data_IF_819090572467
#
_entry.id   IF_819090572467
#
_cell.length_a   1.000
_cell.length_b   1.000
_cell.length_c   1.000
_cell.angle_alpha   90.00
_cell.angle_beta   90.00
_cell.angle_gamma   90.00
#
_symmetry.space_group_name_H-M   'P 1'
#
loop_
_entity.id
_entity.type
_entity.pdbx_description
1 polymer ?
#
# COMPACT_ATOMS: atom_id res chain seq x y z
N UNK A 1 1.88 -6.98 -27.02
CA UNK A 1 0.59 -7.39 -26.91
C UNK A 1 -0.40 -6.96 -25.96
N UNK A 2 -1.25 -6.09 -25.84
CA UNK A 2 -2.06 -5.14 -24.63
C UNK A 2 -2.75 -6.13 -23.72
N UNK A 3 -1.84 -6.52 -22.51
CA UNK A 3 -2.50 -7.52 -21.57
C UNK A 3 -3.98 -7.07 -21.32
N UNK A 4 -4.36 -5.67 -21.71
CA UNK A 4 -6.07 -5.42 -21.20
C UNK A 4 -6.37 -5.84 -22.01
N UNK A 5 -6.42 -6.07 -23.06
CA UNK A 5 -7.43 -7.05 -24.26
C UNK A 5 -7.60 -8.55 -23.82
N UNK A 6 -6.89 -9.34 -23.50
CA UNK A 6 -6.99 -10.57 -22.87
C UNK A 6 -8.17 -10.74 -21.70
N UNK A 7 -8.04 -10.05 -21.32
CA UNK A 7 -9.60 -9.97 -20.42
C UNK A 7 -10.64 -9.61 -20.68
N UNK A 8 -11.32 -9.11 -21.84
CA UNK A 8 -11.85 -9.32 -22.58
C UNK A 8 -13.04 -10.37 -23.15
N UNK A 9 -12.18 -11.24 -23.88
CA UNK A 9 -12.16 -12.46 -24.28
C UNK A 9 -12.86 -13.61 -23.90
N UNK A 10 -12.59 -14.06 -23.00
CA UNK A 10 -13.66 -14.66 -22.13
C UNK A 10 -15.44 -14.23 -22.09
N UNK A 11 -15.28 -12.83 -21.68
CA UNK A 11 -16.80 -12.08 -21.64
C UNK A 11 -17.31 -12.16 -23.00
N UNK A 12 -16.51 -12.18 -23.80
CA UNK A 12 -17.09 -12.32 -25.74
C UNK A 12 -17.57 -13.33 -25.85
N UNK A 13 -16.46 -14.43 -25.57
CA UNK A 13 -16.82 -16.23 -25.59
C UNK A 13 -18.36 -16.13 -25.23
N UNK A 14 -18.11 -15.91 -23.65
CA UNK A 14 -19.79 -16.12 -22.97
C UNK A 14 -21.08 -15.33 -23.54
N UNK A 15 -20.68 -14.27 -23.91
CA UNK A 15 -21.96 -13.23 -24.84
C UNK A 15 -22.10 -14.37 -25.96
N UNK A 16 -21.07 -15.03 -26.90
CA UNK A 16 -21.51 -15.74 -27.90
C UNK A 16 -22.84 -16.81 -27.37
N UNK A 17 -21.57 -17.43 -26.52
CA UNK A 17 -22.38 -18.84 -26.42
C UNK A 17 -23.69 -18.38 -25.41
N UNK A 18 -24.09 -17.32 -24.82
CA UNK A 18 -25.41 -16.61 -23.92
C UNK A 18 -26.28 -16.24 -25.22
N UNK A 19 -26.01 -15.73 -26.07
CA UNK A 19 -26.84 -15.55 -27.61
C UNK A 19 -27.31 -17.13 -28.26
N UNK A 20 -25.97 -18.04 -28.06
CA UNK A 20 -26.72 -18.92 -29.09
C UNK A 20 -27.81 -20.27 -27.71
N UNK A 21 -27.56 -19.95 -26.83
CA UNK A 21 -28.41 -20.65 -26.11
C UNK A 21 -29.47 -20.39 -25.39
N UNK A 22 -28.90 -18.82 -24.89
CA UNK A 22 -30.06 -18.31 -24.16
C UNK A 22 -31.51 -17.68 -24.59
N UNK A 23 -30.90 -17.59 -26.58
CA UNK A 23 -32.17 -17.13 -27.21
C UNK A 23 -32.81 -17.87 -28.29
N UNK A 24 -31.81 -18.81 -28.69
CA UNK A 24 -31.89 -19.65 -30.16
C UNK A 24 -32.63 -21.11 -29.54
N UNK A 25 -31.63 -21.43 -28.77
CA UNK A 25 -31.40 -22.67 -28.30
C UNK A 25 -32.99 -22.78 -27.39
N UNK A 26 -32.73 -22.69 -26.08
CA UNK A 26 -33.79 -22.17 -24.94
C UNK A 26 -33.93 -21.23 -24.45
N UNK A 27 -34.85 -20.29 -25.14
CA UNK A 27 -35.26 -18.46 -25.08
C UNK A 27 -35.37 -18.59 -23.52
N UNK A 28 -34.05 -18.24 -22.57
CA UNK A 28 -34.28 -17.98 -20.97
C UNK A 28 -33.39 -16.75 -20.97
N UNK A 29 -33.42 -15.63 -20.46
CA UNK A 29 -32.73 -14.72 -20.01
C UNK A 29 -31.73 -14.85 -18.55
N UNK A 30 -32.16 -15.72 -17.95
CA UNK A 30 -31.38 -16.41 -16.99
C UNK A 30 -30.06 -17.10 -17.73
N UNK A 31 -30.45 -18.52 -18.44
CA UNK A 31 -29.48 -19.28 -19.59
C UNK A 31 -28.50 -18.04 -20.13
N UNK A 32 -29.29 -17.13 -20.20
CA UNK A 32 -28.31 -15.98 -21.45
C UNK A 32 -27.22 -15.69 -20.28
N UNK A 33 -27.87 -14.38 -19.16
CA UNK A 33 -27.26 -13.70 -18.21
C UNK A 33 -25.85 -14.74 -17.47
N UNK A 34 -26.31 -15.90 -17.33
CA UNK A 34 -25.27 -17.01 -16.67
C UNK A 34 -24.44 -17.84 -17.49
N UNK A 35 -24.68 -17.44 -18.73
CA UNK A 35 -23.05 -17.98 -19.56
C UNK A 35 -22.16 -16.17 -19.77
N UNK A 36 -22.88 -15.28 -19.80
CA UNK A 36 -22.71 -14.01 -19.66
C UNK A 36 -21.48 -14.15 -18.20
N UNK A 37 -22.15 -13.97 -17.38
CA UNK A 37 -21.59 -14.23 -15.77
C UNK A 37 -20.35 -15.31 -15.90
N UNK A 38 -20.48 -16.66 -16.77
CA UNK A 38 -19.22 -17.11 -16.60
C UNK A 38 -18.14 -16.48 -17.61
N UNK A 39 -18.39 -16.08 -18.02
CA UNK A 39 -17.06 -15.19 -18.97
C UNK A 39 -16.59 -14.17 -17.88
N UNK A 40 -17.71 -12.87 -17.23
CA UNK A 40 -16.88 -12.44 -16.33
C UNK A 40 -16.06 -13.08 -15.39
N UNK A 41 -16.74 -14.17 -14.77
CA UNK A 41 -15.84 -15.21 -13.59
C UNK A 41 -14.73 -15.62 -14.32
N UNK A 42 -14.14 -15.65 -15.56
CA UNK A 42 -12.63 -16.71 -16.14
C UNK A 42 -11.92 -15.18 -16.02
N UNK A 43 -12.70 -13.90 -16.50
CA UNK A 43 -11.73 -12.83 -16.69
C UNK A 43 -11.69 -12.04 -15.26
N UNK A 44 -12.52 -12.02 -14.15
CA UNK A 44 -11.95 -12.07 -13.05
C UNK A 44 -10.47 -12.82 -12.67
N UNK A 45 -11.16 -14.49 -12.45
CA UNK A 45 -10.23 -15.13 -11.87
C UNK A 45 -8.63 -14.97 -12.46
N UNK A 46 -8.52 -14.50 -13.83
CA UNK A 46 -6.90 -14.39 -14.26
C UNK A 46 -6.49 -13.42 -13.74
N UNK A 47 -7.40 -11.95 -13.18
CA UNK A 47 -6.84 -10.78 -12.99
C UNK A 47 -6.55 -11.20 -11.40
N UNK A 48 -7.46 -11.97 -10.41
CA UNK A 48 -7.21 -12.59 -8.99
C UNK A 48 -5.63 -12.87 -9.30
N UNK A 49 -5.43 -14.03 -9.98
CA UNK A 49 -4.25 -14.67 -9.84
C UNK A 49 -3.10 -14.02 -10.87
N UNK A 50 -3.41 -13.21 -11.81
CA UNK A 50 -2.18 -12.13 -11.93
C UNK A 50 -2.18 -11.10 -11.16
N UNK A 51 -3.06 -10.79 -9.90
CA UNK A 51 -2.95 -10.26 -8.23
C UNK A 51 -2.47 -10.74 -7.55
N UNK A 52 -2.02 -11.69 -7.15
CA UNK A 52 -1.37 -12.51 -6.60
C UNK A 52 -0.06 -12.94 -6.79
N UNK A 53 -0.03 -13.22 -7.43
CA UNK A 53 1.46 -13.12 -8.42
C UNK A 53 2.22 -11.97 -8.22
N UNK A 54 1.76 -10.83 -8.84
CA UNK A 54 2.09 -9.54 -8.80
C UNK A 54 2.80 -9.26 -6.93
N UNK A 55 1.37 -9.62 -6.15
CA UNK A 55 1.92 -8.98 -4.77
C UNK A 55 2.29 -9.77 -4.26
N UNK A 56 2.22 -11.14 -4.19
CA UNK A 56 3.32 -11.91 -3.78
C UNK A 56 5.00 -11.07 -3.73
N UNK A 57 5.09 -10.69 -4.63
CA UNK A 57 7.07 -10.02 -4.52
C UNK A 57 6.70 -9.14 -3.41
N UNK A 58 5.55 -8.55 -2.78
CA UNK A 58 5.52 -7.63 -2.13
C UNK A 58 5.12 -7.93 -0.01
N UNK A 59 5.15 -9.31 -0.32
CA UNK A 59 4.73 -10.15 1.03
C UNK A 59 3.47 -10.16 1.76
N UNK A 60 2.94 -9.00 1.16
CA UNK A 60 1.59 -8.35 2.10
C UNK A 60 0.61 -8.31 0.76
N UNK A 61 -0.02 -9.72 -0.09
CA UNK A 61 -1.15 -9.26 -1.15
C UNK A 61 -2.34 -8.79 -0.20
N UNK A 62 -3.01 -9.18 0.66
CA UNK A 62 -4.17 -9.14 1.66
C UNK A 62 -4.57 -7.49 1.88
N UNK A 63 -3.71 -6.60 2.36
CA UNK A 63 -3.87 -5.84 2.75
C UNK A 63 -4.30 -4.66 1.78
N UNK A 64 -4.64 -4.85 0.78
CA UNK A 64 -5.44 -4.14 -0.47
C UNK A 64 -6.50 -4.34 -0.89
N UNK A 65 -7.29 -2.97 -0.45
CA UNK A 65 -8.91 -3.27 -1.25
C UNK A 65 -9.35 -3.94 -1.98
N UNK A 66 -8.53 -4.22 -3.13
CA UNK A 66 -8.83 -5.37 -4.38
C UNK A 66 -9.31 -6.75 -3.48
N UNK A 67 -8.42 -7.30 -2.66
CA UNK A 67 -8.47 -8.48 -2.04
C UNK A 67 -9.58 -8.58 -0.82
N UNK A 68 -9.75 -7.26 -0.05
CA UNK A 68 -10.95 -7.23 0.83
C UNK A 68 -12.41 -7.03 0.00
N UNK A 69 -12.35 -6.05 -0.68
CA UNK A 69 -13.75 -6.03 -1.42
C UNK A 69 -14.00 -6.52 -2.36
N UNK A 70 -12.99 -6.27 -3.56
CA UNK A 70 -13.51 -6.69 -4.64
C UNK A 70 -13.68 -8.33 -4.85
N UNK A 71 -12.73 -9.10 -4.45
CA UNK A 71 -13.03 -10.71 -4.21
C UNK A 71 -14.55 -10.93 -3.43
N UNK A 72 -14.67 -10.37 -2.04
CA UNK A 72 -15.99 -10.71 -1.41
C UNK A 72 -17.19 -10.13 -2.59
N UNK A 73 -16.77 -8.95 -2.87
CA UNK A 73 -17.99 -8.72 -3.76
C UNK A 73 -18.23 -9.60 -4.77
N UNK A 74 -17.46 -9.77 -5.66
CA UNK A 74 -17.37 -11.17 -6.66
C UNK A 74 -18.13 -12.29 -6.09
N UNK A 75 -17.61 -12.86 -5.12
CA UNK A 75 -17.91 -13.89 -3.94
C UNK A 75 -19.46 -13.60 -3.93
N UNK A 76 -19.47 -12.60 -3.66
CA UNK A 76 -21.34 -12.32 -3.27
C UNK A 76 -21.91 -12.87 -4.25
N UNK A 77 -21.66 -11.43 -5.05
CA UNK A 77 -22.33 -11.79 -6.74
C UNK A 77 -22.68 -13.01 -7.17
N UNK A 78 -21.94 -13.88 -6.78
CA UNK A 78 -22.29 -15.45 -8.21
C UNK A 78 -22.55 -16.40 -6.76
N UNK A 79 -22.72 -15.83 -5.69
CA UNK A 79 -23.38 -16.15 -4.54
C UNK A 79 -25.27 -16.11 -4.67
N UNK A 80 -25.12 -14.59 -4.76
CA UNK A 80 -26.59 -14.11 -5.18
C UNK A 80 -27.59 -14.94 -6.75
N UNK A 81 -26.50 -14.65 -7.37
CA UNK A 81 -26.85 -15.13 -8.67
C UNK A 81 -27.00 -16.81 -9.15
N UNK A 82 -26.44 -17.64 -7.89
CA UNK A 82 -26.79 -18.61 -7.73
C UNK A 82 -28.34 -19.06 -7.36
N UNK A 83 -29.05 -18.37 -6.58
CA UNK A 83 -30.51 -18.64 -6.62
C UNK A 83 -31.41 -17.99 -8.07
N UNK A 84 -30.41 -17.50 -9.15
CA UNK A 84 -31.33 -16.94 -9.85
C UNK A 84 -31.27 -17.79 -11.23
N UNK A 85 -29.70 -18.54 -11.11
CA UNK A 85 -28.93 -19.19 -12.29
C UNK A 85 -29.90 -20.67 -12.84
N UNK A 86 -30.97 -20.41 -13.93
CA UNK A 86 -30.78 -22.09 -14.68
C UNK A 86 -30.22 -23.19 -14.91
N UNK A 87 -28.50 -22.67 -15.40
CA UNK A 87 -27.49 -22.97 -15.43
C UNK A 87 -26.93 -23.73 -14.37
N UNK A 88 -26.89 -25.06 -14.66
CA UNK A 88 -26.41 -26.43 -13.77
C UNK A 88 -27.54 -26.16 -12.31
N UNK A 89 -28.73 -25.91 -12.66
CA UNK A 89 -29.96 -26.04 -11.63
C UNK A 89 -30.18 -27.01 -11.39
N UNK A 90 -29.24 -28.14 -10.93
CA UNK A 90 -29.29 -29.53 -10.11
C UNK A 90 -28.83 -29.43 -8.33
N UNK A 91 -29.62 -30.19 -7.74
CA UNK A 91 -29.16 -30.06 -6.64
C UNK A 91 -28.28 -31.56 -6.11
N UNK A 92 -27.01 -31.35 -5.21
CA UNK A 92 -26.32 -32.45 -5.07
C UNK A 92 -27.51 -33.70 -4.47
N UNK A 93 -28.23 -33.15 -3.31
CA UNK A 93 -29.23 -33.87 -2.39
C UNK A 93 -30.53 -33.69 -2.41
N UNK A 94 -31.23 -33.57 -3.43
CA UNK A 94 -32.39 -33.86 -3.61
C UNK A 94 -33.22 -35.07 -3.20
N UNK A 95 -32.89 -35.71 -2.27
CA UNK A 95 -33.72 -36.76 -1.82
C UNK A 95 -33.75 -36.67 0.20
N UNK A 96 -32.43 -35.73 0.42
CA UNK A 96 -32.10 -34.54 1.68
C UNK A 96 -33.80 -33.61 1.44
N UNK A 97 -34.70 -34.08 1.11
CA UNK A 97 -35.83 -32.87 1.17
C UNK A 97 -35.74 -31.37 2.26
N UNK A 98 -34.88 -31.79 3.35
CA UNK A 98 -35.17 -30.63 4.47
C UNK A 98 -34.48 -29.18 3.66
N UNK A 99 -33.28 -29.03 4.05
CA UNK A 99 -32.57 -27.92 4.15
C UNK A 99 -30.96 -27.94 3.55
N UNK A 100 -30.61 -28.78 2.75
CA UNK A 100 -29.09 -28.73 2.51
C UNK A 100 -29.01 -28.62 1.18
N UNK A 101 -29.59 -27.47 0.52
CA UNK A 101 -29.59 -27.20 -0.85
C UNK A 101 -28.07 -26.58 -1.09
N UNK A 102 -27.48 -27.35 -2.05
CA UNK A 102 -25.83 -27.12 -2.73
C UNK A 102 -25.85 -27.35 -3.66
N UNK A 103 -25.87 -25.89 -3.91
CA UNK A 103 -25.75 -25.69 -5.45
C UNK A 103 -24.95 -26.04 -6.14
N UNK A 104 -24.27 -26.84 -7.39
CA UNK A 104 -23.05 -26.46 -7.95
C UNK A 104 -22.45 -25.61 -8.62
N UNK A 105 -23.00 -24.27 -8.96
CA UNK A 105 -22.56 -23.18 -9.41
C UNK A 105 -22.39 -22.39 -8.40
N UNK A 106 -23.12 -22.36 -7.25
CA UNK A 106 -22.40 -21.36 -5.74
C UNK A 106 -21.16 -22.18 -5.30
N UNK A 107 -20.77 -23.36 -5.38
CA UNK A 107 -19.63 -24.15 -4.52
C UNK A 107 -18.77 -24.03 -5.67
N UNK A 108 -18.67 -23.72 -7.27
CA UNK A 108 -17.67 -23.50 -7.82
C UNK A 108 -17.38 -22.11 -8.00
N UNK A 109 -18.31 -21.52 -8.52
CA UNK A 109 -18.07 -19.89 -8.84
C UNK A 109 -18.08 -18.99 -7.68
N UNK A 110 -18.83 -19.28 -5.98
CA UNK A 110 -19.01 -18.56 -5.47
C UNK A 110 -17.84 -18.97 -3.99
N UNK A 111 -17.84 -19.95 -3.79
CA UNK A 111 -16.65 -20.57 -2.70
C UNK A 111 -15.65 -20.21 -2.59
N UNK A 112 -15.00 -20.46 -3.51
CA UNK A 112 -13.25 -19.95 -3.57
C UNK A 112 -13.06 -18.80 -2.98
N UNK A 113 -14.46 -17.73 -4.13
CA UNK A 113 -13.95 -16.17 -3.80
C UNK A 113 -14.70 -15.90 -2.19
N UNK A 114 -16.01 -15.66 -1.61
CA UNK A 114 -15.91 -15.71 -0.24
C UNK A 114 -14.94 -16.52 0.81
N UNK A 115 -14.26 -17.50 0.55
CA UNK A 115 -13.27 -18.47 1.40
C UNK A 115 -12.73 -17.73 1.53
N UNK A 116 -11.99 -16.96 0.60
CA UNK A 116 -10.52 -16.28 0.20
C UNK A 116 -10.90 -14.48 0.69
N UNK A 117 -12.15 -14.31 0.55
CA UNK A 117 -12.59 -12.98 1.38
C UNK A 117 -12.83 -12.98 2.46
N UNK A 118 -13.40 -14.00 3.32
CA UNK A 118 -13.14 -14.28 4.33
C UNK A 118 -11.96 -14.23 5.37
N UNK A 119 -10.98 -14.97 4.39
CA UNK A 119 -9.70 -15.04 5.14
C UNK A 119 -8.52 -13.74 5.02
N UNK A 120 -9.40 -12.89 3.87
CA UNK A 120 -9.00 -11.34 3.86
C UNK A 120 -9.15 -10.82 4.84
N UNK A 121 -10.24 -10.59 5.43
CA UNK A 121 -11.07 -9.86 6.48
C UNK A 121 -10.43 -10.47 7.52
N UNK A 122 -10.38 -11.82 7.82
CA UNK A 122 -9.65 -12.00 8.84
C UNK A 122 -8.52 -11.84 9.04
N UNK A 123 -7.58 -11.77 8.18
CA UNK A 123 -5.82 -11.07 8.20
C UNK A 123 -5.83 -9.80 8.33
N UNK A 124 -7.06 -9.17 7.84
CA UNK A 124 -7.10 -7.39 8.20
C UNK A 124 -7.62 -7.00 9.38
N UNK A 125 -8.37 -7.84 10.16
CA UNK A 125 -8.51 -7.75 11.28
C UNK A 125 -7.00 -8.19 12.40
N UNK A 126 -6.70 -9.16 12.38
CA UNK A 126 -5.40 -9.56 13.05
C UNK A 126 -4.38 -9.06 12.53
N UNK A 127 -3.67 -9.45 11.83
CA UNK A 127 -2.54 -8.65 11.31
C UNK A 127 -2.31 -7.49 10.74
N UNK A 128 -3.17 -6.60 10.09
CA UNK A 128 -2.60 -5.53 8.92
C UNK A 128 -2.89 -4.46 10.36
N UNK A 129 -2.44 -3.00 10.12
CA UNK A 129 -2.90 -2.01 10.77
C UNK A 129 -3.73 -0.99 9.81
N UNK A 130 -2.91 -1.22 8.62
CA UNK A 130 -4.17 -0.04 7.85
C UNK A 130 -3.97 -1.00 6.21
N UNK A 131 -5.41 -0.58 5.49
CA UNK A 131 -5.25 -0.95 4.27
C UNK A 131 -5.36 0.29 3.19
N UNK A 132 -4.45 -0.79 2.32
CA UNK A 132 -4.66 0.47 1.39
C UNK A 132 -6.00 0.76 0.06
N UNK A 133 -7.08 1.71 0.32
CA UNK A 133 -7.53 2.22 -0.96
C UNK A 133 -6.70 2.61 -2.05
N UNK A 134 -6.52 2.25 -2.98
CA UNK A 134 -6.26 2.72 -3.99
C UNK A 134 -4.92 3.97 -4.05
N UNK A 135 -3.85 3.72 -4.71
CA UNK A 135 -2.48 3.89 -4.38
C UNK A 135 -2.04 4.95 -3.54
N UNK A 136 -2.15 5.53 -2.77
CA UNK A 136 -2.52 6.87 -2.07
C UNK A 136 -2.86 7.01 -0.69
N UNK A 137 -4.26 6.50 -0.99
CA UNK A 137 -5.00 6.49 0.51
C UNK A 137 -5.03 5.02 1.19
N UNK A 138 -4.97 5.00 2.96
CA UNK A 138 -4.99 4.30 3.44
C UNK A 138 -5.79 4.28 4.56
N UNK A 139 -6.62 3.03 5.05
CA UNK A 139 -7.55 3.40 6.28
C UNK A 139 -7.22 2.60 6.64
N UNK A 140 -7.79 2.60 8.21
CA UNK A 140 -7.45 1.54 9.53
C UNK A 140 -8.24 -0.04 9.42
N UNK A 141 -7.38 -0.62 9.46
CA UNK A 141 -7.45 -2.07 8.48
C UNK A 141 -8.72 -2.41 9.62
N UNK A 142 -8.85 -3.08 10.29
CA UNK A 142 -9.98 -3.75 11.43
C UNK A 142 -10.80 -2.82 11.30
N UNK A 143 -11.02 -1.78 11.36
CA UNK A 143 -12.71 -0.46 11.29
C UNK A 143 -12.97 -0.78 10.10
N UNK A 144 -12.26 -0.49 9.26
CA UNK A 144 -12.21 -0.92 7.79
C UNK A 144 -12.72 -2.67 7.63
N UNK A 145 -12.58 -3.43 7.97
CA UNK A 145 -13.21 -5.30 7.78
C UNK A 145 -13.74 -5.49 8.70
N UNK A 146 -14.27 -5.11 9.66
CA UNK A 146 -15.74 -4.89 10.36
C UNK A 146 -16.96 -4.68 9.98
N UNK A 147 -16.58 -2.79 9.80
CA UNK A 147 -17.74 -2.47 8.89
C UNK A 147 -17.95 -3.07 7.63
N UNK A 148 -17.34 -3.53 6.63
CA UNK A 148 -17.70 -4.22 5.83
C UNK A 148 -18.32 -5.43 5.44
N UNK A 149 -17.68 -6.38 7.38
CA UNK A 149 -18.09 -7.58 7.21
C UNK A 149 -19.38 -7.25 7.75
N UNK A 150 -19.84 -6.40 8.72
CA UNK A 150 -21.37 -5.79 9.15
C UNK A 150 -22.48 -6.02 7.53
N UNK A 151 -21.57 -4.41 6.61
CA UNK A 151 -22.37 -4.36 5.62
C UNK A 151 -22.65 -5.58 5.15
N UNK A 152 -21.85 -6.22 5.03
CA UNK A 152 -22.13 -8.02 4.00
C UNK A 152 -23.09 -8.64 4.55
N UNK A 153 -23.09 -9.11 6.15
CA UNK A 153 -23.98 -9.35 6.86
C UNK A 153 -25.38 -8.85 6.20
N UNK A 154 -25.28 -7.38 7.16
CA UNK A 154 -26.87 -6.45 6.52
C UNK A 154 -27.56 -7.40 5.22
N UNK A 155 -26.57 -7.06 4.11
CA UNK A 155 -26.58 -7.11 2.59
C UNK A 155 -27.62 -9.05 2.48
N UNK A 156 -26.63 -9.35 3.24
CA UNK A 156 -26.97 -10.91 3.07
C UNK A 156 -28.50 -11.27 3.97
N UNK A 157 -28.65 -10.73 4.86
CA UNK A 157 -30.34 -10.61 5.25
C UNK A 157 -31.00 -9.71 4.80
N UNK A 158 -30.92 -8.70 4.23
CA UNK A 158 -31.78 -8.25 2.74
C UNK A 158 -32.19 -9.67 2.01
N UNK A 159 -31.29 -10.10 1.20
CA UNK A 159 -31.10 -11.16 0.20
C UNK A 159 -32.25 -12.06 0.76
N UNK A 160 -31.85 -12.23 1.81
CA UNK A 160 -32.69 -13.34 2.62
C UNK A 160 -34.37 -13.69 2.51
N UNK A 161 -34.28 -11.80 2.73
CA UNK A 161 -35.67 -11.74 2.64
C UNK A 161 -36.69 -11.07 1.10
N UNK A 162 -35.33 -11.40 0.65
CA UNK A 162 -35.59 -11.59 -1.26
C UNK A 162 -36.11 -12.96 -1.28
N UNK A 163 -35.30 -13.42 -1.05
CA UNK A 163 -35.69 -15.28 -1.75
C UNK A 163 -36.68 -16.35 -1.03
N UNK A 164 -37.14 -15.49 0.63
CA UNK A 164 -38.25 -15.84 1.54
C UNK A 164 -39.37 -15.88 0.75
N UNK A 165 -39.23 -14.45 0.29
CA UNK A 165 -40.71 -13.59 -0.07
C UNK A 165 -40.69 -13.91 -1.61
N UNK A 166 -40.24 -14.32 -2.26
CA UNK A 166 -39.82 -14.75 -3.75
C UNK A 166 -39.86 -13.27 -4.17
N UNK A 167 -39.58 -12.29 -4.16
CA UNK A 167 -39.54 -10.84 -4.46
C UNK A 167 -38.90 -10.94 -6.26
N UNK A 168 -39.41 -10.67 -6.99
CA UNK A 168 -38.70 -10.51 -7.87
C UNK A 168 -37.50 -9.55 -8.52
N UNK A 169 -36.39 -9.58 -8.67
CA UNK A 169 -35.08 -8.69 -8.66
C UNK A 169 -35.00 -8.81 -9.98
N UNK A 170 -35.30 -7.93 -10.84
CA UNK A 170 -34.92 -7.11 -12.06
C UNK A 170 -35.24 -8.25 -12.95
N UNK A 171 -36.96 -8.81 -12.98
CA UNK A 171 -37.17 -9.59 -13.92
C UNK A 171 -37.15 -11.01 -13.37
N UNK A 172 -36.30 -11.70 -12.36
CA UNK A 172 -35.85 -12.58 -12.11
C UNK A 172 -36.37 -13.30 -10.74
N UNK A 173 -37.16 -14.46 -10.58
CA UNK A 173 -37.93 -14.68 -9.98
C UNK A 173 -36.86 -16.01 -8.91
N UNK A 174 -36.38 -15.75 -7.90
CA UNK A 174 -35.54 -16.76 -7.03
C UNK A 174 -36.14 -18.29 -7.25
N UNK A 175 -35.05 -19.05 -7.79
CA UNK A 175 -35.37 -20.64 -7.84
C UNK A 175 -35.44 -21.28 -6.99
N UNK A 176 -35.14 -20.92 -5.69
CA UNK A 176 -35.15 -21.28 -4.36
C UNK A 176 -35.19 -20.74 -3.53
N UNK A 177 -36.57 -20.73 -2.85
CA UNK A 177 -37.17 -20.11 -1.14
C UNK A 177 -36.58 -19.98 0.00
N UNK A 178 -35.28 -20.99 0.19
CA UNK A 178 -35.16 -21.12 0.94
C UNK A 178 -33.26 -21.02 1.00
N UNK A 179 -32.54 -20.75 2.46
CA UNK A 179 -31.33 -20.30 2.63
C UNK A 179 -30.43 -21.75 2.28
N UNK A 180 -29.52 -21.93 1.19
CA UNK A 180 -28.82 -23.47 1.31
C UNK A 180 -27.58 -23.53 2.30
N UNK A 181 -27.20 -24.72 2.29
CA UNK A 181 -26.20 -24.81 3.54
C UNK A 181 -24.98 -23.71 3.61
N UNK A 182 -24.40 -23.57 2.41
CA UNK A 182 -23.61 -22.50 2.16
C UNK A 182 -23.91 -20.88 2.43
N UNK A 183 -24.66 -20.41 2.50
CA UNK A 183 -25.58 -19.57 2.82
C UNK A 183 -25.26 -19.08 4.67
N UNK A 184 -25.81 -20.39 5.00
CA UNK A 184 -25.71 -19.99 6.65
C UNK A 184 -24.35 -20.04 7.03
N UNK A 185 -23.70 -21.02 6.55
CA UNK A 185 -21.99 -20.81 6.84
C UNK A 185 -21.52 -19.87 6.81
N UNK A 186 -21.62 -19.37 5.56
CA UNK A 186 -20.99 -18.07 5.19
C UNK A 186 -21.55 -16.93 6.09
N UNK A 187 -22.68 -16.87 6.35
CA UNK A 187 -23.29 -15.84 7.67
C UNK A 187 -22.76 -16.29 9.07
N UNK A 188 -22.42 -17.20 9.45
CA UNK A 188 -22.00 -17.89 10.50
C UNK A 188 -20.47 -17.41 11.00
N UNK A 189 -19.89 -17.67 9.59
CA UNK A 189 -18.43 -17.32 9.80
C UNK A 189 -18.49 -16.18 9.59
N UNK A 190 -19.30 -14.64 8.66
CA UNK A 190 -19.24 -13.35 9.16
C UNK A 190 -19.66 -12.41 10.53
N UNK A 191 -20.62 -13.64 11.15
CA UNK A 191 -20.77 -13.24 12.53
C UNK A 191 -19.80 -13.60 13.80
N UNK A 192 -19.12 -14.49 13.51
CA UNK A 192 -17.61 -14.97 13.78
C UNK A 192 -16.51 -13.72 13.84
N UNK A 193 -16.31 -13.28 12.64
CA UNK A 193 -15.49 -12.55 12.31
C UNK A 193 -15.95 -11.41 12.94
N UNK A 194 -17.12 -10.56 13.37
CA UNK A 194 -17.89 -9.63 13.48
C UNK A 194 -17.29 -9.26 15.15
N UNK A 195 -17.68 -10.70 15.80
CA UNK A 195 -17.48 -10.83 17.03
C UNK A 195 -16.36 -10.66 17.60
N UNK A 196 -15.30 -11.41 17.13
CA UNK A 196 -13.65 -11.66 16.69
C UNK A 196 -12.96 -10.25 16.77
N UNK A 197 -13.58 -9.41 15.56
CA UNK A 197 -13.19 -8.16 15.62
C UNK A 197 -13.73 -7.11 16.04
N UNK A 198 -14.60 -7.40 16.81
CA UNK A 198 -15.35 -6.28 18.42
C UNK A 198 -14.16 -6.51 19.31
N UNK A 199 -14.35 -8.20 19.82
CA UNK A 199 -13.53 -8.52 21.44
C UNK A 199 -12.27 -8.32 21.19
N UNK A 200 -11.80 -8.71 19.89
CA UNK A 200 -10.19 -8.43 20.05
C UNK A 200 -9.44 -6.98 20.90
N UNK A 201 -8.98 -6.55 21.93
CA UNK A 201 -8.06 -5.80 22.81
C UNK A 201 -7.30 -5.28 21.74
N UNK A 202 -7.00 -3.89 21.72
CA UNK A 202 -5.85 -3.45 20.77
C UNK A 202 -4.86 -4.16 21.18
N UNK A 203 -3.62 -4.77 20.49
CA UNK A 203 -2.11 -4.67 20.65
C UNK A 203 -1.71 -3.65 20.26
N UNK A 204 -1.74 -2.62 21.23
CA UNK A 204 -0.70 -1.46 21.17
C UNK A 204 0.64 -2.40 20.85
N UNK A 205 1.28 -0.76 19.41
CA UNK A 205 2.30 -1.33 19.49
C UNK A 205 3.51 -1.52 20.59
N UNK A 206 2.90 -0.76 22.10
CA UNK A 206 4.08 -1.93 22.92
C UNK A 206 4.14 -3.12 23.23
N UNK A 207 3.25 -3.85 22.26
CA UNK A 207 2.70 -5.30 22.43
C UNK A 207 3.67 -6.68 21.43
N UNK A 208 4.34 -5.51 20.41
CA UNK A 208 5.20 -6.58 19.95
C UNK A 208 6.18 -6.34 20.86
N UNK A 209 6.28 -7.87 21.03
CA UNK A 209 7.39 -8.26 21.73
C UNK A 209 8.84 -7.69 22.16
N UNK A 210 9.41 -6.99 22.70
CA UNK A 210 11.05 -6.54 22.98
C UNK A 210 11.44 -7.62 21.75
N UNK A 211 11.37 -8.51 21.96
CA UNK A 211 12.15 -9.60 21.55
C UNK A 211 11.86 -9.89 19.38
N UNK A 212 10.49 -9.46 19.68
CA UNK A 212 10.42 -8.80 17.49
C UNK A 212 10.40 -8.32 17.36
N UNK A 213 11.17 -7.31 18.07
CA UNK A 213 12.13 -6.24 17.37
C UNK A 213 13.30 -6.22 17.66
N UNK A 214 13.62 -7.11 18.60
CA UNK A 214 14.66 -7.62 18.36
C UNK A 214 15.67 -8.31 17.36
N UNK A 215 14.69 -9.77 17.63
CA UNK A 215 14.95 -10.71 16.47
C UNK A 215 14.78 -10.10 15.10
N UNK A 216 14.36 -8.97 15.01
CA UNK A 216 14.27 -7.86 13.32
C UNK A 216 15.33 -7.46 13.36
N UNK A 217 16.14 -7.09 14.40
CA UNK A 217 17.17 -6.27 14.50
C UNK A 217 18.41 -7.27 14.24
N UNK A 218 18.58 -8.05 15.02
CA UNK A 218 19.03 -9.61 14.66
C UNK A 218 19.10 -9.83 13.42
N UNK A 219 18.31 -9.64 13.03
CA UNK A 219 18.26 -10.39 11.31
C UNK A 219 18.53 -9.18 10.53
N UNK A 220 18.38 -8.23 10.88
CA UNK A 220 19.03 -7.06 10.12
C UNK A 220 20.78 -7.09 10.23
N UNK A 221 21.28 -7.10 11.34
CA UNK A 221 22.54 -6.56 11.88
C UNK A 221 23.40 -8.33 11.13
N UNK A 222 23.08 -9.51 11.15
CA UNK A 222 23.45 -10.22 10.45
C UNK A 222 23.37 -10.63 8.79
N UNK A 223 22.45 -9.68 8.28
CA UNK A 223 22.73 -9.76 6.77
C UNK A 223 23.38 -8.55 6.81
N UNK A 224 23.29 -7.79 7.30
CA UNK A 224 24.51 -6.60 7.19
C UNK A 224 26.37 -7.21 7.69
N UNK A 225 26.51 -8.05 8.68
CA UNK A 225 27.50 -8.80 8.79
C UNK A 225 27.95 -9.31 7.91
N UNK A 226 27.04 -10.43 7.49
CA UNK A 226 27.32 -11.49 6.52
C UNK A 226 28.07 -10.64 5.16
N UNK A 227 27.45 -9.51 5.02
CA UNK A 227 27.98 -8.82 3.82
C UNK A 227 29.45 -7.60 4.46
N UNK A 228 30.35 -7.94 5.23
CA UNK A 228 31.20 -7.49 5.50
C UNK A 228 32.53 -8.50 5.82
N UNK A 229 31.96 -9.81 5.77
CA UNK A 229 33.22 -11.06 5.78
C UNK A 229 34.07 -10.56 4.13
N UNK A 230 35.23 -9.72 4.51
CA UNK A 230 36.52 -9.47 3.47
C UNK A 230 36.85 -11.22 2.79
N UNK A 231 36.85 -11.07 1.34
CA UNK A 231 37.89 -12.14 0.55
C UNK A 231 39.03 -11.54 0.82
N UNK A 232 39.73 -11.92 1.57
CA UNK A 232 41.06 -11.84 2.36
C UNK A 232 41.55 -13.15 1.78
N UNK A 233 42.46 -12.54 0.37
CA UNK A 233 43.16 -13.48 -0.25
C UNK A 233 44.87 -12.95 0.05
N UNK A 234 45.64 -14.20 -0.14
CA UNK A 234 47.02 -13.96 0.24
C UNK A 234 47.68 -14.07 1.61
N UNK A 235 48.23 -15.92 1.85
CA UNK A 235 49.43 -15.66 2.25
C UNK A 235 50.50 -15.49 3.06
N UNK A 236 50.92 -16.64 4.36
CA UNK A 236 52.30 -16.50 4.50
C UNK A 236 52.95 -16.01 5.61
N UNK A 237 53.65 -16.40 6.17
CA UNK A 237 54.57 -16.34 7.65
C UNK A 237 54.32 -15.53 8.61
N UNK A 238 54.21 -16.26 9.77
CA UNK A 238 55.10 -16.88 10.72
C UNK A 238 54.77 -15.69 12.23
N UNK A 239 55.18 -16.37 13.30
CA UNK A 239 54.87 -15.93 14.63
C UNK A 239 56.17 -15.15 15.37
N UNK A 240 55.51 -14.50 16.52
CA UNK A 240 56.59 -14.24 17.37
C UNK A 240 55.42 -13.02 18.66
N UNK A 241 55.73 -14.29 19.49
CA UNK A 241 55.66 -13.65 21.00
C UNK A 241 55.20 -12.27 21.88
N UNK A 242 54.55 -12.56 22.47
CA UNK A 242 54.80 -11.77 24.42
C UNK A 242 53.99 -10.84 24.95
N UNK A 243 52.89 -11.55 25.74
CA UNK A 243 52.98 -11.30 27.27
C UNK A 243 53.03 -9.21 27.50
N UNK A 244 51.87 -8.77 28.25
CA UNK A 244 52.46 -8.13 29.52
C UNK A 244 50.88 -7.58 29.83
N UNK A 245 49.65 -7.98 31.24
CA UNK A 245 49.56 -7.54 32.30
C UNK A 245 49.14 -5.97 32.20
N UNK A 246 47.80 -6.59 32.79
CA UNK A 246 47.75 -5.64 34.33
C UNK A 246 47.70 -4.41 34.06
N UNK A 247 46.35 -3.40 34.55
CA UNK A 247 46.06 -3.24 35.72
C UNK A 247 44.53 -2.30 36.04
N UNK A 248 43.73 -2.46 36.45
CA UNK A 248 42.68 -2.19 36.59
C UNK A 248 42.75 -0.96 37.60
N UNK A 249 41.96 0.29 38.01
CA UNK A 249 41.89 1.05 38.60
C UNK A 249 40.34 1.88 38.97
N UNK A 250 39.40 1.78 40.06
CA UNK A 250 38.43 2.35 40.11
C UNK A 250 38.23 3.41 40.76
N UNK A 251 37.16 4.64 40.57
CA UNK A 251 37.48 5.67 41.14
C UNK A 251 35.94 5.68 41.77
N UNK A 252 35.08 5.90 42.68
CA UNK A 252 33.76 5.88 43.42
C UNK A 252 34.14 7.64 44.09
N UNK A 253 33.73 8.25 43.68
CA UNK A 253 33.11 8.84 44.73
C UNK A 253 31.95 9.69 44.52
N UNK A 254 30.75 9.81 45.22
CA UNK A 254 29.35 10.21 45.78
C UNK A 254 29.72 11.64 46.22
N UNK A 255 28.81 12.49 45.28
CA UNK A 255 28.05 13.81 46.29
C UNK A 255 26.50 13.84 46.35
N UNK A 256 26.17 14.05 47.26
CA UNK A 256 24.92 14.04 47.78
C UNK A 256 23.84 15.36 47.23
N UNK A 257 22.82 15.54 46.27
CA UNK A 257 21.64 16.52 46.39
C UNK A 257 21.65 17.88 47.10
N UNK A 258 21.10 18.79 46.50
CA UNK A 258 20.20 20.09 47.47
C UNK A 258 19.10 20.53 46.32
N UNK A 259 18.22 20.51 47.07
CA UNK A 259 17.08 20.68 46.19
C UNK A 259 17.02 22.62 46.38
N UNK A 260 16.45 23.26 45.27
CA UNK A 260 15.78 24.60 45.69
C UNK A 260 14.95 24.86 44.24
N UNK A 261 13.76 24.74 45.18
CA UNK A 261 12.19 25.67 44.01
C UNK A 261 12.68 27.04 43.56
N UNK A 262 12.24 27.22 42.64
CA UNK A 262 12.07 28.99 42.23
C UNK A 262 11.18 29.05 41.22
N UNK A 263 10.18 29.45 40.88
CA UNK A 263 9.05 29.66 39.87
C UNK A 263 8.43 31.17 40.57
N UNK A 264 7.74 32.21 39.81
CA UNK A 264 8.13 33.00 39.31
C UNK A 264 7.53 34.39 39.18
N UNK A 265 8.80 35.48 38.68
CA UNK A 265 8.34 36.37 38.21
C UNK A 265 8.31 37.51 37.23
N UNK A 266 7.27 37.73 37.05
CA UNK A 266 7.28 39.57 35.99
C UNK A 266 7.88 39.70 35.04
N UNK A 267 7.69 39.99 33.62
CA UNK A 267 7.66 41.20 32.87
C UNK A 267 6.76 41.41 31.91
N UNK A 268 5.98 41.86 31.81
CA UNK A 268 5.63 43.32 31.13
C UNK A 268 5.43 43.21 29.20
N UNK A 269 4.67 43.36 28.45
CA UNK A 269 4.47 44.07 27.45
C UNK A 269 5.29 44.84 27.24
N UNK A 270 5.15 45.33 26.19
CA UNK A 270 5.39 46.83 25.23
C UNK A 270 4.77 47.18 24.35
N UNK A 271 4.10 48.20 24.01
CA UNK A 271 2.76 48.18 22.73
C UNK A 271 3.68 48.48 21.57
N UNK A 272 2.64 48.98 20.53
CA UNK A 272 2.88 49.66 19.47
C UNK A 272 3.61 50.84 19.20
N UNK A 273 3.86 51.09 17.67
CA UNK A 273 2.99 51.52 17.14
C UNK A 273 2.92 51.41 15.57
N UNK A 274 2.00 51.82 14.91
CA UNK A 274 1.49 52.39 13.45
C UNK A 274 2.41 53.47 12.62
N UNK A 275 2.40 53.15 11.02
CA UNK A 275 1.99 53.87 10.15
C UNK A 275 2.24 53.78 9.15
N UNK A 276 1.25 53.51 8.29
CA UNK A 276 0.45 54.51 7.22
C UNK A 276 0.97 53.97 6.25
N UNK A 277 -0.20 54.37 4.90
CA UNK A 277 0.01 54.54 3.35
C UNK A 277 1.11 54.14 2.62
N UNK A 278 0.78 53.59 1.43
CA UNK A 278 0.54 54.46 0.21
C UNK A 278 -0.31 53.89 -1.01
N UNK A 279 -1.22 54.46 -1.19
CA UNK A 279 -1.82 54.25 -2.56
C UNK A 279 -1.33 54.89 -3.54
N UNK A 280 -1.08 54.40 -4.60
CA UNK A 280 0.05 54.83 -5.69
C UNK A 280 -0.90 54.05 -6.89
N UNK A 281 -1.90 54.75 -7.97
CA UNK A 281 -2.37 54.48 -9.62
C UNK A 281 -1.05 54.26 -9.97
N UNK A 282 -1.70 52.88 -10.87
CA UNK A 282 -0.34 53.14 -12.46
C UNK A 282 -1.22 52.51 -13.30
N UNK A 283 -1.88 53.08 -14.00
CA UNK A 283 -2.24 53.39 -15.64
C UNK A 283 -1.84 51.74 -16.37
N UNK A 284 -2.92 51.41 -16.32
CA UNK A 284 -3.38 50.31 -17.63
C UNK A 284 -2.60 50.71 -19.23
N UNK A 285 -1.77 50.16 -19.55
CA UNK A 285 -0.85 49.46 -20.92
C UNK A 285 -1.41 48.32 -20.81
N UNK A 286 -2.15 48.37 -22.28
CA UNK A 286 -2.40 47.30 -22.84
C UNK A 286 -0.97 46.03 -23.13
N UNK A 287 -1.17 44.69 -23.19
CA UNK A 287 0.19 43.83 -23.17
C UNK A 287 0.30 43.89 -24.66
N UNK A 288 1.18 44.03 -25.44
CA UNK A 288 1.68 44.03 -26.86
C UNK A 288 2.29 42.08 -27.31
N UNK A 289 1.71 41.72 -28.42
CA UNK A 289 1.68 40.10 -27.95
C UNK A 289 2.88 39.53 -28.18
N UNK A 290 4.06 38.97 -27.52
CA UNK A 290 4.66 38.57 -27.45
C UNK A 290 4.91 38.09 -28.03
N UNK A 291 6.37 38.28 -28.98
CA UNK A 291 5.87 36.64 -30.87
C UNK A 291 6.76 35.21 -30.10
N UNK A 292 6.49 34.05 -29.94
CA UNK A 292 6.51 33.14 -29.58
C UNK A 292 7.89 32.96 -30.60
N UNK A 293 9.47 33.73 -29.86
CA UNK A 293 10.41 33.40 -30.12
C UNK A 293 10.93 31.75 -29.79
N UNK A 294 11.14 30.74 -30.21
CA UNK A 294 11.60 29.85 -29.98
C UNK A 294 13.05 30.22 -28.89
N UNK A 295 13.22 29.88 -28.07
CA UNK A 295 14.34 29.96 -27.50
C UNK A 295 14.75 28.89 -27.60
N UNK A 296 16.22 29.30 -28.42
CA UNK A 296 17.30 28.41 -29.10
C UNK A 296 17.94 28.16 -27.26
N UNK A 297 17.89 26.61 -27.35
CA UNK A 297 18.51 25.99 -26.27
C UNK A 297 20.30 26.63 -26.02
N UNK A 298 20.48 27.41 -25.51
CA UNK A 298 21.64 28.23 -25.05
C UNK A 298 22.60 26.86 -24.59
N UNK A 299 23.31 26.87 -25.50
CA UNK A 299 24.61 25.68 -24.80
C UNK A 299 25.05 26.21 -23.74
N UNK A 300 25.19 25.34 -22.24
CA UNK A 300 26.03 25.42 -20.87
C UNK A 300 27.60 25.60 -21.56
N UNK A 301 28.32 26.82 -20.79
CA UNK A 301 29.97 26.77 -20.82
C UNK A 301 30.10 25.75 -20.15
N UNK A 302 31.73 25.30 -20.46
CA UNK A 302 32.36 24.28 -19.90
C UNK A 302 32.26 24.73 -18.51
N UNK A 303 32.22 25.38 -17.55
CA UNK A 303 32.59 25.70 -16.29
C UNK A 303 30.90 25.95 -15.52
N UNK A 304 30.12 25.96 -16.05
CA UNK A 304 28.39 25.71 -15.77
C UNK A 304 27.78 24.40 -15.71
N UNK A 305 28.82 23.65 -17.03
CA UNK A 305 28.69 22.11 -17.16
C UNK A 305 29.57 21.19 -15.80
N UNK A 306 30.36 21.93 -15.87
CA UNK A 306 31.55 21.25 -14.44
C UNK A 306 30.43 21.74 -13.17
N UNK A 307 29.86 22.69 -13.00
CA UNK A 307 29.50 22.97 -11.72
C UNK A 307 27.96 22.01 -11.38
N UNK A 308 27.48 21.66 -12.80
CA UNK A 308 26.25 21.15 -12.80
C UNK A 308 26.42 19.74 -12.39
N UNK A 309 27.48 18.54 -13.02
CA UNK A 309 27.92 17.50 -12.90
C UNK A 309 28.33 17.19 -11.15
N UNK A 310 29.01 18.18 -10.77
CA UNK A 310 29.74 18.01 -9.13
C UNK A 310 28.50 17.98 -8.32
N UNK A 311 27.01 19.62 -8.71
CA UNK A 311 25.92 18.80 -8.54
C UNK A 311 25.31 18.23 -8.58
N UNK A 312 25.04 17.24 -9.24
CA UNK A 312 24.54 15.74 -9.43
C UNK A 312 25.19 14.66 -8.75
N UNK A 313 26.72 14.72 -8.69
CA UNK A 313 27.35 13.59 -7.87
C UNK A 313 27.07 14.15 -6.35
N UNK A 314 26.91 14.92 -5.74
CA UNK A 314 26.39 15.36 -4.07
C UNK A 314 24.61 14.70 -4.06
N UNK A 315 24.23 14.86 -5.10
CA UNK A 315 22.70 13.70 -4.98
C UNK A 315 22.76 12.47 -5.05
N UNK A 316 24.07 11.83 -5.45
CA UNK A 316 24.05 10.35 -5.15
C UNK A 316 24.18 9.82 -4.13
N UNK A 317 22.72 8.53 -3.98
CA UNK A 317 22.79 7.27 -2.68
C UNK A 317 24.20 6.96 -2.64
N UNK A 318 24.56 6.59 -1.41
CA UNK A 318 25.58 6.38 -1.32
C UNK A 318 25.26 5.16 -1.04
N UNK A 319 25.81 4.09 -1.60
CA UNK A 319 25.60 2.11 -2.16
C UNK A 319 26.74 2.09 -2.43
N UNK A 320 26.76 0.87 -2.50
CA UNK A 320 28.03 -0.28 -2.90
C UNK A 320 27.46 -0.62 -4.68
N UNK A 321 26.73 -0.61 -4.71
CA UNK A 321 25.87 -0.90 -5.98
C UNK A 321 24.95 0.02 -6.11
N UNK A 322 24.81 1.14 -7.27
CA UNK A 322 23.99 1.88 -7.94
C UNK A 322 22.66 1.30 -8.61
N UNK A 323 21.65 1.27 -8.05
CA UNK A 323 20.44 0.63 -9.00
C UNK A 323 19.35 1.81 -9.45
N UNK A 324 18.76 1.70 -9.69
CA UNK A 324 17.24 2.47 -10.09
C UNK A 324 16.36 2.55 -8.59
N UNK A 325 16.56 1.95 -8.00
CA UNK A 325 15.55 1.51 -7.15
C UNK A 325 16.49 2.55 -5.60
N UNK A 326 17.32 2.64 -5.59
CA UNK A 326 18.01 3.63 -4.94
C UNK A 326 17.69 5.21 -4.81
N UNK A 327 17.33 5.42 -6.19
CA UNK A 327 16.64 6.85 -6.16
C UNK A 327 15.08 6.79 -5.88
N UNK A 328 14.32 5.74 -5.84
CA UNK A 328 13.06 6.24 -4.92
C UNK A 328 12.71 6.69 -4.04
N UNK A 329 12.03 7.21 -3.55
CA UNK A 329 11.24 7.69 -2.45
C UNK A 329 11.75 6.51 -1.42
N UNK A 330 11.92 6.54 -0.58
CA UNK A 330 11.69 5.06 0.83
C UNK A 330 10.28 5.38 1.35
N UNK A 331 9.41 6.59 1.32
CA UNK A 331 8.49 6.38 2.10
C UNK A 331 7.11 5.81 1.30
N UNK A 332 7.11 6.58 0.27
CA UNK A 332 6.23 6.04 -1.23
C UNK A 332 6.35 5.24 -2.45
N UNK A 333 7.93 4.52 -2.08
CA UNK A 333 8.54 3.88 -2.73
C UNK A 333 8.16 4.15 -4.69
N UNK A 334 8.17 5.31 -4.98
CA UNK A 334 7.75 5.95 -5.94
C UNK A 334 8.98 6.28 -6.50
N UNK A 335 10.01 6.14 -7.76
CA UNK A 335 10.67 6.90 -8.42
C UNK A 335 9.72 8.71 -8.49
N UNK A 336 10.66 9.85 -8.30
CA UNK A 336 10.50 11.09 -8.42
C UNK A 336 10.31 11.33 -10.06
N UNK A 337 9.42 11.71 -10.33
CA UNK A 337 9.04 12.03 -11.91
C UNK A 337 8.91 13.46 -12.19
N UNK A 338 8.84 14.04 -12.97
CA UNK A 338 8.83 15.45 -13.40
C UNK A 338 8.49 15.27 -14.91
N UNK A 339 6.74 15.83 -15.03
CA UNK A 339 6.24 16.69 -14.26
C UNK A 339 5.34 16.05 -13.48
N UNK A 340 4.87 15.34 -13.42
CA UNK A 340 3.97 14.53 -12.68
C UNK A 340 3.91 14.91 -10.96
N UNK A 341 5.45 15.19 -10.39
CA UNK A 341 5.31 15.21 -9.34
C UNK A 341 5.99 16.98 -8.91
N UNK A 342 5.61 17.98 -9.97
CA UNK A 342 5.75 19.04 -9.97
C UNK A 342 4.97 19.97 -8.83
N UNK A 343 5.88 20.63 -8.33
CA UNK A 343 5.66 21.67 -6.60
C UNK A 343 6.39 20.41 -5.62
N UNK A 344 6.19 19.41 -5.89
CA UNK A 344 6.57 18.29 -4.86
C UNK A 344 8.44 18.57 -4.49
N UNK A 345 9.02 18.16 -3.71
CA UNK A 345 10.33 18.55 -3.55
C UNK A 345 11.13 17.39 -2.73
N UNK A 346 12.59 16.91 -3.02
CA UNK A 346 13.11 16.00 -2.35
C UNK A 346 14.16 16.04 -0.98
N UNK A 347 14.34 15.44 -0.30
CA UNK A 347 14.67 15.72 1.14
C UNK A 347 15.94 14.51 1.12
N UNK A 348 16.98 14.56 0.94
CA UNK A 348 18.28 13.44 1.20
C UNK A 348 18.27 13.20 2.47
N UNK A 349 18.81 11.94 2.89
CA UNK A 349 19.57 12.01 4.28
C UNK A 349 21.02 12.50 4.27
N UNK A 350 21.15 13.42 5.21
CA UNK A 350 22.73 13.62 5.83
C UNK A 350 23.71 12.68 5.44
N UNK A 351 23.53 12.00 6.05
CA UNK A 351 24.41 10.33 5.86
C UNK A 351 24.79 9.44 5.10
N UNK A 352 23.39 9.08 4.85
CA UNK A 352 23.14 8.44 3.25
C UNK A 352 23.14 8.88 2.23
N UNK A 353 22.40 10.13 1.52
CA UNK A 353 21.95 10.43 0.82
C UNK A 353 20.58 9.44 0.25
N UNK A 354 19.84 9.26 0.76
CA UNK A 354 18.89 8.11 0.22
C UNK A 354 17.58 9.35 -0.06
N UNK A 355 17.18 9.47 -0.82
CA UNK A 355 16.06 10.38 -0.93
C UNK A 355 14.20 10.10 -0.34
N UNK A 356 13.91 11.25 -0.07
CA UNK A 356 12.17 11.08 0.39
C UNK A 356 11.47 12.23 -0.52
N UNK A 357 10.29 11.82 -0.54
CA UNK A 357 9.70 13.62 -0.80
C UNK A 357 9.62 13.76 0.31
N UNK A 358 9.19 15.26 0.21
CA UNK A 358 9.66 16.09 1.33
C UNK A 358 8.15 16.46 2.77
N UNK A 359 6.86 16.19 1.88
CA UNK A 359 5.66 15.73 2.74
C UNK A 359 5.86 14.65 3.35
N UNK A 360 6.62 13.31 3.20
CA UNK A 360 6.11 11.84 3.59
C UNK A 360 7.80 12.12 4.95
N UNK A 361 8.72 12.86 4.28
CA UNK A 361 9.94 13.06 5.25
C UNK A 361 9.24 13.48 6.73
N UNK A 362 8.57 14.62 6.26
CA UNK A 362 8.15 16.05 7.67
C UNK A 362 6.99 14.66 8.26
N UNK A 363 6.03 14.15 7.49
CA UNK A 363 5.70 12.88 8.50
C UNK A 363 6.17 12.17 9.56
N UNK A 364 7.25 11.53 8.75
CA UNK A 364 7.89 10.33 9.42
C UNK A 364 8.95 11.15 10.54
N UNK A 365 9.17 12.36 10.51
CA UNK A 365 10.21 13.54 11.74
C UNK A 365 9.09 13.30 12.68
N UNK A 366 7.78 13.35 13.16
CA UNK A 366 7.07 13.50 13.67
C UNK A 366 7.06 11.79 15.00
N UNK A 367 7.67 11.21 14.00
CA UNK A 367 7.71 10.13 15.19
C UNK A 367 9.10 9.53 15.49
N UNK A 368 9.91 9.89 14.52
CA UNK A 368 11.53 9.44 14.26
C UNK A 368 12.19 10.43 13.94
N UNK A 369 13.60 10.42 15.14
CA UNK A 369 14.65 11.28 14.87
C UNK A 369 15.55 10.69 14.42
N UNK A 370 15.46 9.67 13.29
CA UNK A 370 16.06 8.56 12.81
C UNK A 370 16.09 8.42 10.91
N UNK A 371 17.47 8.19 10.20
CA UNK A 371 16.83 8.05 9.18
C UNK A 371 16.37 6.84 9.12
N UNK A 372 15.03 6.39 8.29
CA UNK A 372 14.79 5.23 8.27
C UNK A 372 15.28 3.93 7.16
N UNK A 373 16.25 4.74 6.25
CA UNK A 373 17.20 3.64 5.41
C UNK A 373 18.77 3.22 6.78
N UNK A 374 19.08 4.26 6.63
CA UNK A 374 21.01 4.04 7.85
C UNK A 374 20.33 3.75 9.14
N UNK A 375 19.64 4.14 9.84
CA UNK A 375 18.77 4.15 11.22
C UNK A 375 19.64 5.29 12.14
N UNK A 376 20.59 5.74 11.16
CA UNK A 376 21.45 7.29 11.58
C UNK A 376 20.64 8.65 12.09
N UNK A 377 21.16 9.12 13.41
CA UNK A 377 20.31 9.95 13.89
C UNK A 377 20.90 10.94 13.27
N UNK A 378 19.37 12.07 12.87
CA UNK A 378 19.39 12.72 12.30
C UNK A 378 19.46 14.49 12.86
N UNK A 379 20.71 15.14 13.01
CA UNK A 379 20.83 16.32 13.31
C UNK A 379 19.41 17.38 13.55
N UNK A 380 19.47 17.97 14.67
CA UNK A 380 18.28 19.15 15.34
C UNK A 380 17.91 19.99 14.19
N UNK A 381 18.92 20.29 13.94
CA UNK A 381 18.96 21.85 12.62
C UNK A 381 18.46 21.21 10.88
N UNK A 382 18.77 20.06 10.96
CA UNK A 382 18.24 19.11 9.59
C UNK A 382 16.49 18.72 9.91
N UNK A 383 16.30 18.23 11.03
CA UNK A 383 15.04 18.49 11.26
C UNK A 383 14.08 19.24 11.60
N UNK A 384 14.51 20.35 11.60
CA UNK A 384 13.61 21.96 12.18
C UNK A 384 13.84 22.19 10.50
N UNK A 385 14.81 22.44 9.45
CA UNK A 385 14.67 23.03 8.24
C UNK A 385 15.29 22.25 7.24
N UNK A 386 15.42 20.62 6.90
CA UNK A 386 15.60 19.85 5.95
C UNK A 386 15.68 20.77 4.70
N UNK A 387 17.18 20.30 3.97
CA UNK A 387 17.16 21.19 2.64
C UNK A 387 17.04 20.02 1.41
N UNK A 388 15.79 20.93 0.79
CA UNK A 388 14.90 20.34 -0.10
C UNK A 388 15.85 20.84 -1.24
N UNK A 389 15.54 19.83 -2.51
CA UNK A 389 16.15 19.84 -3.59
C UNK A 389 14.50 19.72 -4.77
N UNK A 390 14.81 20.64 -5.84
CA UNK A 390 13.33 20.08 -7.01
C UNK A 390 13.16 18.86 -7.41
N UNK A 391 12.13 18.43 -7.62
CA UNK A 391 11.98 16.86 -8.29
C UNK A 391 12.77 17.02 -9.94
N UNK A 392 12.24 18.38 -10.24
CA UNK A 392 13.53 18.48 -11.58
C UNK A 392 14.69 18.49 -11.77
N UNK A 393 15.34 19.06 -10.86
CA UNK A 393 16.86 18.66 -10.49
C UNK A 393 17.15 17.13 -10.22
N UNK A 394 16.37 16.68 -9.39
CA UNK A 394 17.01 15.05 -8.89
C UNK A 394 16.68 14.16 -10.07
N UNK A 395 15.37 14.25 -10.92
CA UNK A 395 14.76 13.77 -12.17
C UNK A 395 16.12 13.69 -13.21
N UNK A 396 16.85 15.18 -13.41
CA UNK A 396 17.64 15.30 -14.54
C UNK A 396 18.90 14.38 -13.91
N UNK A 397 19.18 14.44 -12.58
CA UNK A 397 20.48 13.93 -12.15
C UNK A 397 20.42 12.20 -11.61
N UNK A 398 18.88 12.10 -11.73
CA UNK A 398 18.75 10.52 -12.01
C UNK A 398 19.29 9.46 -13.32
N UNK A 399 18.68 11.12 -14.91
CA UNK A 399 19.24 10.65 -16.09
C UNK A 399 20.52 10.65 -16.33
N UNK A 400 21.63 11.40 -15.54
CA UNK A 400 22.75 11.67 -15.48
C UNK A 400 23.36 10.24 -15.06
N UNK A 401 22.84 9.93 -14.19
CA UNK A 401 23.85 8.24 -13.59
C UNK A 401 23.15 7.31 -14.38
N UNK A 402 21.80 7.40 -14.48
CA UNK A 402 21.54 6.33 -15.62
C UNK A 402 22.75 6.33 -16.82
N UNK A 403 22.78 7.07 -17.39
CA UNK A 403 23.45 7.58 -18.53
C UNK A 403 24.78 6.96 -18.36
N UNK A 404 25.70 7.05 -17.68
CA UNK A 404 26.91 6.81 -17.00
C UNK A 404 27.23 5.62 -16.43
N UNK A 405 26.28 5.10 -15.38
CA UNK A 405 26.67 4.36 -15.09
C UNK A 405 25.72 3.16 -15.20
N UNK A 406 25.33 2.80 -16.15
CA UNK A 406 24.93 1.66 -17.03
C UNK A 406 23.92 0.53 -16.23
N UNK A 407 22.54 1.21 -15.47
CA UNK A 407 22.02 0.58 -14.99
C UNK A 407 20.55 0.46 -15.01
#
# INVERSE_FOLDING_TARGET
MNIKKFYFIPVLVGLIIGIIHGIFLEPSLNIFLSWISLGFWLSFSIKVIAKIRNYKRYSSPHNTSFFILGINTIGIFYFYSGYFTELMDWEFFRELQSYTLINPWILMFAVPYLMYGLYSLYKAIKKYQVIYIYKSKSVRARGFAIFYAVAMFINNIIFLFIIVLKIEVLFFTPIYSAPGLVYILHNLFLVILIIYGLAQKRTRIRDLSPELIEQRRARVESIQSAQIEPTSTSSSRSPSSRNTQRRARPTTARTTTSRSARKPASRTRPSSPSTKSSSASQKTTKPKPKSTTTAKRRKLTPQQQKQLIAKYKRLKPKTTMLTLDDFKCIFCFSLPKYPEDKGRRIVLCPKCNYPAHANEFKEWMRGSDLCSRCSAQLPSSYKRNPKTISVKLYSDAIKFFRKKGGF
#
